data_IF_284626172606
#
_entry.id   IF_284626172606
#
_cell.length_a   1.000
_cell.length_b   1.000
_cell.length_c   1.000
_cell.angle_alpha   90.00
_cell.angle_beta   90.00
_cell.angle_gamma   90.00
#
_symmetry.space_group_name_H-M   'P 1'
#
loop_
_entity.id
_entity.type
_entity.pdbx_description
1 polymer ?
#
# COMPACT_ATOMS: atom_id res chain seq x y z
N UNK A 1 -1.13 -0.04 -22.14
CA UNK A 1 -1.51 -0.34 -24.36
C UNK A 1 -1.84 0.93 -24.57
N UNK A 2 -1.64 1.93 -25.33
CA UNK A 2 -2.20 3.00 -25.90
C UNK A 2 -3.22 2.79 -27.39
N UNK A 3 -4.72 2.91 -26.82
CA UNK A 3 -5.20 2.61 -28.22
C UNK A 3 -5.91 4.30 -28.18
N UNK A 4 -5.81 4.17 -29.77
CA UNK A 4 -6.01 5.38 -30.48
C UNK A 4 -7.70 5.21 -30.94
N UNK A 5 -8.63 6.51 -30.47
CA UNK A 5 -9.87 6.47 -30.80
C UNK A 5 -10.07 7.80 -31.12
N UNK A 6 -10.63 8.12 -32.58
CA UNK A 6 -10.11 9.37 -32.80
C UNK A 6 -9.04 10.36 -32.83
N UNK A 7 -9.06 11.34 -32.47
CA UNK A 7 -8.21 12.60 -32.00
C UNK A 7 -7.56 12.65 -30.63
N UNK A 8 -8.10 11.85 -29.66
CA UNK A 8 -7.75 11.37 -28.71
C UNK A 8 -7.15 10.02 -27.99
N UNK A 9 -6.10 10.13 -27.16
CA UNK A 9 -5.36 9.00 -26.76
C UNK A 9 -6.28 8.21 -25.28
N UNK A 10 -6.63 7.02 -25.24
CA UNK A 10 -7.32 6.39 -24.29
C UNK A 10 -6.28 5.66 -23.52
N UNK A 11 -5.59 6.69 -22.31
CA UNK A 11 -4.89 5.60 -21.17
C UNK A 11 -6.15 4.42 -21.39
N UNK A 12 -5.95 3.22 -21.06
CA UNK A 12 -6.15 2.19 -20.87
C UNK A 12 -5.11 1.89 -19.48
N UNK A 13 -5.87 2.11 -18.99
CA UNK A 13 -4.95 1.84 -17.27
C UNK A 13 -5.50 0.10 -17.30
N UNK A 14 -4.03 -0.60 -17.03
CA UNK A 14 -4.23 -1.97 -16.65
C UNK A 14 -5.42 -2.24 -15.48
N UNK A 15 -6.32 -3.11 -16.20
CA UNK A 15 -7.27 -3.82 -15.16
C UNK A 15 -6.74 -4.16 -13.65
N UNK A 16 -6.07 -3.40 -12.85
CA UNK A 16 -5.68 -4.33 -11.62
C UNK A 16 -6.93 -4.87 -11.11
N UNK A 17 -6.52 -5.67 -9.74
CA UNK A 17 -7.59 -6.22 -9.00
C UNK A 17 -7.09 -5.84 -7.93
N UNK A 18 -8.11 -4.54 -6.92
CA UNK A 18 -7.93 -4.47 -5.70
C UNK A 18 -8.43 -5.00 -4.66
N UNK A 19 -6.87 -5.53 -4.06
CA UNK A 19 -6.26 -6.30 -2.77
C UNK A 19 -6.16 -6.19 -1.82
N UNK A 20 -6.26 -4.71 -0.88
CA UNK A 20 -6.62 -3.90 0.14
C UNK A 20 -7.03 -2.71 0.43
N UNK A 21 -8.49 -2.63 0.95
CA UNK A 21 -8.53 -1.04 0.76
C UNK A 21 -8.12 -0.95 2.75
N UNK A 22 -7.76 0.25 3.42
CA UNK A 22 -7.74 1.32 4.17
C UNK A 22 -8.23 2.30 4.34
N UNK A 23 -9.30 2.73 5.22
CA UNK A 23 -9.92 3.84 5.18
C UNK A 23 -10.38 4.34 6.66
N UNK A 24 -10.14 5.62 6.98
CA UNK A 24 -10.37 6.04 8.17
C UNK A 24 -12.17 5.79 8.39
N UNK A 25 -12.68 6.06 9.74
CA UNK A 25 -14.47 5.80 9.83
C UNK A 25 -15.13 6.61 8.88
N UNK A 26 -14.84 7.39 8.77
CA UNK A 26 -15.28 8.84 7.67
C UNK A 26 -14.75 8.41 6.21
N UNK A 27 -13.93 7.64 5.71
CA UNK A 27 -13.40 7.25 4.59
C UNK A 27 -12.84 8.53 3.49
N UNK A 28 -12.29 9.67 4.33
CA UNK A 28 -11.81 10.70 3.68
C UNK A 28 -10.13 10.48 3.55
N UNK A 29 -9.93 9.78 4.17
CA UNK A 29 -8.75 9.02 3.90
C UNK A 29 -8.65 7.31 3.92
N UNK A 30 -7.78 7.04 2.87
CA UNK A 30 -7.91 6.01 2.11
C UNK A 30 -6.21 5.50 1.48
N UNK A 31 -6.50 4.45 1.75
CA UNK A 31 -5.02 3.77 0.87
C UNK A 31 -5.47 2.54 0.30
N UNK A 32 -5.15 2.22 -0.99
CA UNK A 32 -5.52 1.25 -1.44
C UNK A 32 -4.80 0.48 -2.56
N UNK A 33 -4.24 -0.75 -2.46
CA UNK A 33 -3.25 -1.37 -3.27
C UNK A 33 -3.84 -2.45 -3.56
N UNK A 34 -3.83 -2.21 -5.39
CA UNK A 34 -4.02 -3.16 -6.34
C UNK A 34 -2.95 -3.46 -7.28
N UNK A 35 -3.62 -5.25 -7.42
CA UNK A 35 -2.73 -5.68 -7.56
C UNK A 35 -2.36 -5.56 -9.43
N UNK A 36 -1.17 -5.17 -9.93
CA UNK A 36 -0.92 -5.39 -11.30
C UNK A 36 -0.31 -6.31 -11.80
N UNK A 37 0.29 -7.03 -11.66
CA UNK A 37 0.89 -8.52 -11.91
C UNK A 37 1.54 -9.00 -10.58
N UNK A 38 2.44 -10.38 -10.58
CA UNK A 38 3.17 -11.00 -10.13
C UNK A 38 4.37 -12.16 -10.70
N UNK A 39 4.92 -12.30 -9.37
CA UNK A 39 6.60 -13.48 -10.27
C UNK A 39 6.15 -14.55 -9.58
N UNK A 40 6.57 -15.95 -10.07
CA UNK A 40 5.89 -16.92 -9.65
C UNK A 40 7.09 -17.74 -9.75
N UNK A 41 8.15 -17.87 -11.06
CA UNK A 41 9.35 -18.89 -11.43
C UNK A 41 10.41 -18.44 -10.23
N UNK A 42 10.81 -17.67 -10.17
CA UNK A 42 12.27 -17.47 -9.26
C UNK A 42 12.11 -16.46 -8.39
N UNK A 43 11.85 -16.05 -7.98
CA UNK A 43 11.04 -15.04 -6.53
C UNK A 43 9.48 -14.95 -6.40
N UNK A 44 8.75 -15.44 -5.85
CA UNK A 44 7.58 -15.33 -5.73
C UNK A 44 7.02 -14.00 -4.89
N UNK A 45 6.87 -12.73 -5.83
CA UNK A 45 6.39 -11.60 -5.40
C UNK A 45 4.92 -11.47 -6.36
N UNK A 46 4.51 -9.85 -5.80
CA UNK A 46 3.28 -9.34 -5.86
C UNK A 46 3.38 -7.87 -6.30
N UNK A 47 2.92 -7.65 -7.54
CA UNK A 47 3.68 -6.15 -8.40
C UNK A 47 1.71 -4.95 -7.55
N UNK A 48 2.20 -4.15 -6.99
CA UNK A 48 1.29 -3.46 -6.69
C UNK A 48 1.11 -1.97 -7.51
N UNK A 49 0.11 -1.71 -7.26
CA UNK A 49 -0.19 -0.03 -7.19
C UNK A 49 -0.71 0.08 -6.34
N UNK A 50 0.32 1.28 -5.34
CA UNK A 50 -0.54 1.91 -4.24
C UNK A 50 -1.27 3.79 -4.53
N UNK A 51 -2.39 3.96 -4.22
CA UNK A 51 -2.83 4.82 -4.68
C UNK A 51 -3.47 5.43 -2.64
N UNK A 52 -2.95 7.00 -2.37
CA UNK A 52 -3.18 7.22 -1.77
C UNK A 52 -4.33 8.55 -1.74
N UNK A 53 -5.15 8.60 -0.58
CA UNK A 53 -6.13 9.81 -0.67
C UNK A 53 -6.71 10.26 0.41
N UNK A 54 -6.12 11.86 0.53
CA UNK A 54 -6.42 12.50 2.28
C UNK A 54 -7.18 12.94 1.73
N UNK A 55 -7.87 14.26 2.74
CA UNK A 55 -8.45 15.29 2.67
C UNK A 55 -8.16 16.29 1.45
N UNK A 56 -6.53 16.56 1.90
CA UNK A 56 -5.12 17.54 1.35
C UNK A 56 -4.36 17.23 0.43
N UNK A 57 -4.43 15.59 0.17
CA UNK A 57 -2.97 14.75 -0.89
C UNK A 57 -3.84 13.64 -1.29
N UNK A 58 -3.60 13.84 -2.83
CA UNK A 58 -3.30 12.39 -3.27
C UNK A 58 -2.57 12.12 -4.18
N UNK A 59 -1.90 10.36 -4.11
CA UNK A 59 -1.13 10.24 -4.70
C UNK A 59 -1.21 8.72 -5.51
N UNK A 60 -0.28 8.72 -6.42
CA UNK A 60 -0.35 7.35 -6.78
C UNK A 60 1.01 6.38 -7.15
N UNK A 61 1.45 5.76 -6.94
CA UNK A 61 2.98 5.11 -6.54
C UNK A 61 2.30 3.95 -7.46
N UNK A 62 3.00 3.44 -8.80
CA UNK A 62 3.08 2.02 -9.35
C UNK A 62 4.48 1.83 -9.28
N UNK A 63 4.09 -0.06 -9.36
CA UNK A 63 5.62 -0.72 -9.54
C UNK A 63 6.49 -1.46 -8.20
N UNK A 64 5.19 -1.19 -7.29
CA UNK A 64 6.03 -1.60 -6.07
C UNK A 64 5.95 -3.12 -6.03
N UNK A 65 7.11 -3.79 -5.99
CA UNK A 65 7.11 -5.17 -5.03
C UNK A 65 7.05 -5.56 -3.64
N UNK A 66 5.96 -6.54 -3.62
CA UNK A 66 6.07 -7.44 -2.48
C UNK A 66 6.43 -8.46 -2.48
N UNK A 67 7.62 -9.36 -1.93
CA UNK A 67 7.77 -10.81 -1.73
C UNK A 67 6.89 -11.23 -1.08
N UNK A 68 6.21 -12.88 -1.05
CA UNK A 68 5.26 -12.93 -0.42
C UNK A 68 5.54 -13.55 0.99
N UNK A 69 6.41 -13.81 1.23
CA UNK A 69 7.17 -13.93 2.40
C UNK A 69 6.65 -12.92 3.48
N UNK A 70 7.62 -11.34 2.58
CA UNK A 70 6.93 -10.50 3.50
C UNK A 70 5.24 -10.31 3.94
N UNK A 71 4.16 -10.46 3.05
CA UNK A 71 3.23 -10.74 2.81
C UNK A 71 2.53 -11.68 4.11
N UNK A 72 2.96 -12.40 3.89
CA UNK A 72 2.51 -14.18 4.98
C UNK A 72 3.02 -13.90 6.15
N UNK A 73 4.45 -12.62 6.64
CA UNK A 73 5.15 -11.96 8.00
C UNK A 73 4.03 -10.94 8.50
N UNK A 74 3.54 -9.81 7.60
CA UNK A 74 2.68 -9.07 7.58
C UNK A 74 1.69 -9.75 8.17
N UNK A 75 0.76 -10.64 7.32
CA UNK A 75 -0.75 -11.54 7.99
C UNK A 75 -0.32 -11.91 9.26
N UNK A 76 0.29 -12.86 9.30
CA UNK A 76 0.81 -13.18 11.16
C UNK A 76 0.74 -11.88 11.85
N UNK A 77 1.35 -10.98 11.79
CA UNK A 77 2.07 -9.91 13.05
C UNK A 77 0.33 -8.97 12.73
N UNK A 78 -0.41 -8.89 11.73
CA UNK A 78 -1.78 -8.49 11.59
C UNK A 78 -2.79 -8.98 12.68
N UNK A 79 -2.60 -10.86 12.59
CA UNK A 79 -3.69 -11.30 13.32
C UNK A 79 -3.02 -11.17 14.76
N UNK A 80 -1.91 -11.18 15.34
CA UNK A 80 -1.71 -11.05 16.61
C UNK A 80 -1.74 -9.67 17.15
N UNK A 81 -1.65 -8.41 16.13
CA UNK A 81 -2.07 -7.48 16.42
C UNK A 81 -3.61 -7.28 16.76
N UNK A 82 -4.39 -8.09 15.97
CA UNK A 82 -5.75 -8.30 16.01
C UNK A 82 -6.35 -8.80 17.69
N UNK A 83 -5.85 -9.95 17.69
CA UNK A 83 -5.97 -11.14 19.01
C UNK A 83 -5.50 -9.89 20.25
N UNK A 84 -4.23 -9.18 20.81
CA UNK A 84 -3.87 -8.79 21.35
C UNK A 84 -3.93 -7.02 21.83
N UNK A 85 -4.49 -6.82 20.59
CA UNK A 85 -3.91 -5.11 20.23
C UNK A 85 -3.35 -4.43 20.72
N UNK A 86 -1.68 -5.37 20.80
CA UNK A 86 -0.54 -4.47 21.29
C UNK A 86 0.41 -5.36 19.83
N UNK A 87 1.53 -4.20 19.64
CA UNK A 87 2.39 -4.50 18.74
C UNK A 87 2.53 -3.45 17.47
N UNK A 88 3.00 -4.02 16.76
CA UNK A 88 2.58 -3.47 15.51
C UNK A 88 2.74 -4.55 14.12
N UNK A 89 2.06 -4.32 13.03
CA UNK A 89 2.26 -5.25 11.73
C UNK A 89 2.98 -4.19 10.81
N UNK A 90 3.96 -5.13 9.96
CA UNK A 90 5.10 -4.02 8.80
C UNK A 90 4.89 -4.73 8.08
N UNK A 91 4.32 -4.08 6.63
CA UNK A 91 4.73 -4.56 4.96
C UNK A 91 5.62 -3.67 4.49
N UNK A 92 6.85 -4.19 3.97
CA UNK A 92 7.54 -3.47 3.60
C UNK A 92 7.98 -4.06 2.21
N UNK A 93 8.03 -3.08 1.02
CA UNK A 93 8.49 -3.75 -0.36
C UNK A 93 10.47 -4.50 -0.33
N UNK A 94 10.36 -5.03 -1.63
CA UNK A 94 11.45 -5.30 -1.71
C UNK A 94 12.89 -4.67 -2.53
N UNK A 95 12.43 -3.58 -2.41
CA UNK A 95 13.20 -2.53 -2.67
C UNK A 95 12.86 -1.81 -1.40
N UNK A 96 14.33 -1.53 -0.87
CA UNK A 96 14.36 -0.85 0.56
C UNK A 96 14.09 0.28 0.52
N UNK A 97 12.87 0.83 1.65
CA UNK A 97 12.31 2.23 1.90
C UNK A 97 11.55 2.44 0.86
N UNK A 98 11.30 2.10 -0.58
CA UNK A 98 10.29 2.36 -1.65
C UNK A 98 9.04 2.81 -0.86
N UNK A 99 8.34 1.51 -0.33
CA UNK A 99 7.29 1.23 0.33
C UNK A 99 6.97 0.82 1.60
N UNK A 100 6.43 1.50 2.79
CA UNK A 100 6.61 0.61 4.00
C UNK A 100 4.71 0.74 4.24
N UNK A 101 3.98 0.32 4.65
CA UNK A 101 2.97 0.11 5.59
C UNK A 101 3.04 -0.47 6.89
N UNK A 102 2.70 0.12 7.78
CA UNK A 102 3.01 0.07 9.35
C UNK A 102 1.48 0.06 9.71
N UNK A 103 1.03 -1.04 10.37
CA UNK A 103 -0.60 -0.86 11.35
C UNK A 103 0.14 -1.11 13.08
N UNK A 104 -0.77 -0.19 13.52
CA UNK A 104 -0.12 -0.18 15.05
C UNK A 104 -1.19 -0.13 16.12
N UNK A 105 -1.23 -0.41 17.18
CA UNK A 105 -1.91 0.30 18.46
C UNK A 105 -1.06 1.69 18.90
N UNK A 106 -1.57 2.68 18.90
CA UNK A 106 -1.24 4.29 19.11
C UNK A 106 -1.86 4.59 20.84
N UNK A 107 -2.52 3.57 21.45
CA UNK A 107 -2.87 4.24 22.71
C UNK A 107 -3.15 3.10 23.74
N UNK A 108 -2.96 3.21 25.12
CA UNK A 108 -3.76 2.33 25.96
C UNK A 108 -5.21 1.93 25.32
N UNK A 109 -6.13 2.43 24.74
CA UNK A 109 -7.29 2.24 24.25
C UNK A 109 -7.70 0.90 23.63
N UNK A 110 -6.53 0.81 23.04
CA UNK A 110 -6.99 -0.31 21.75
C UNK A 110 -6.84 0.58 20.35
N UNK A 111 -6.45 1.73 20.45
CA UNK A 111 -7.22 2.91 19.03
C UNK A 111 -5.91 1.93 18.42
N UNK A 112 -6.00 2.05 16.77
CA UNK A 112 -4.97 1.49 15.95
C UNK A 112 -4.58 3.10 14.84
N UNK A 113 -3.36 2.90 14.44
CA UNK A 113 -3.16 3.90 13.78
C UNK A 113 -2.57 2.88 12.33
N UNK A 114 -2.80 3.60 10.91
CA UNK A 114 -2.15 3.28 9.45
C UNK A 114 -0.84 4.21 9.60
N UNK A 115 0.42 3.84 9.04
CA UNK A 115 1.32 4.65 8.72
C UNK A 115 1.67 4.39 7.40
N UNK A 116 1.89 5.00 6.05
CA UNK A 116 2.46 4.45 4.73
C UNK A 116 3.39 5.60 4.16
N UNK A 117 4.41 5.28 4.12
CA UNK A 117 5.46 5.81 3.15
C UNK A 117 5.99 5.12 2.13
N UNK A 118 5.89 6.19 1.33
CA UNK A 118 6.02 5.80 0.11
C UNK A 118 7.41 6.64 -0.51
N UNK A 119 8.57 6.12 -1.54
CA UNK A 119 9.61 6.97 -1.63
C UNK A 119 9.54 6.05 -3.19
N UNK A 120 8.98 7.51 -4.19
CA UNK A 120 9.26 6.99 -5.34
C UNK A 120 10.83 7.76 -6.01
N UNK A 121 11.34 6.87 -7.17
CA UNK A 121 12.24 7.36 -8.12
C UNK A 121 11.60 8.13 -8.63
N UNK A 122 12.64 9.29 -9.52
CA UNK A 122 12.68 10.43 -10.86
C UNK A 122 12.28 11.18 -10.58
N UNK A 123 12.51 12.36 -10.63
CA UNK A 123 12.99 13.71 -11.10
C UNK A 123 14.43 13.71 -10.90
N UNK A 124 14.77 14.70 -11.81
CA UNK A 124 15.95 15.65 -12.04
C UNK A 124 15.71 17.11 -11.25
N UNK A 125 16.36 17.19 -10.02
CA UNK A 125 16.20 18.62 -9.61
C UNK A 125 16.68 19.72 -10.87
N UNK A 126 16.34 20.96 -10.92
CA UNK A 126 17.59 22.16 -11.43
C UNK A 126 18.69 22.26 -11.96
N UNK A 127 19.26 21.17 -10.30
CA UNK A 127 20.81 21.22 -10.79
C UNK A 127 21.26 19.80 -10.88
N UNK A 128 20.12 18.81 -11.71
CA UNK A 128 20.31 17.56 -12.39
C UNK A 128 20.69 16.55 -10.99
N UNK A 129 20.71 16.89 -9.70
CA UNK A 129 20.57 15.78 -9.25
C UNK A 129 19.61 14.65 -8.73
N UNK A 130 19.66 14.03 -8.56
CA UNK A 130 18.36 12.94 -8.22
C UNK A 130 17.74 13.14 -7.25
N UNK A 131 16.17 13.75 -7.63
CA UNK A 131 15.62 14.00 -6.42
C UNK A 131 14.35 12.49 -6.20
N UNK A 132 14.42 12.64 -4.65
CA UNK A 132 12.99 11.34 -4.77
C UNK A 132 11.69 12.36 -4.05
N UNK A 133 10.79 11.51 -4.46
CA UNK A 133 9.13 12.50 -4.05
C UNK A 133 8.99 11.41 -2.76
N UNK A 134 9.33 11.62 -1.40
CA UNK A 134 9.04 11.08 -0.53
C UNK A 134 7.58 11.70 -0.07
N UNK A 135 6.66 10.78 0.16
CA UNK A 135 5.17 10.76 0.94
C UNK A 135 5.25 9.91 2.06
N UNK A 136 4.73 10.49 3.42
CA UNK A 136 4.89 10.01 5.00
C UNK A 136 2.87 10.60 5.05
N UNK A 137 2.40 9.61 5.34
CA UNK A 137 1.35 9.84 5.91
C UNK A 137 0.68 8.69 7.05
N UNK A 138 -0.51 9.23 8.25
CA UNK A 138 -0.71 8.37 9.13
C UNK A 138 -2.29 9.06 9.32
N UNK A 139 -3.18 7.96 9.72
CA UNK A 139 -4.45 8.19 10.50
C UNK A 139 -5.03 6.94 10.97
N UNK A 140 -6.22 7.15 11.63
CA UNK A 140 -6.71 6.13 13.14
C UNK A 140 -7.48 5.17 11.81
N UNK A 141 -7.95 4.29 12.15
CA UNK A 141 -8.73 3.17 11.67
C UNK A 141 -9.12 2.67 12.59
N UNK A 142 -10.69 2.05 12.20
CA UNK A 142 -11.70 0.97 12.79
C UNK A 142 -10.81 -0.03 13.36
N UNK A 143 -10.56 -0.57 14.58
CA UNK A 143 -9.80 -1.81 15.04
C UNK A 143 -10.72 -3.13 14.19
N UNK A 144 -11.80 -2.69 13.88
CA UNK A 144 -12.70 -3.97 13.20
C UNK A 144 -12.17 -3.86 11.81
N UNK A 145 -11.80 -3.12 10.91
CA UNK A 145 -11.39 -2.62 9.86
C UNK A 145 -10.27 -4.17 9.56
N UNK A 146 -9.30 -4.65 10.70
CA UNK A 146 -8.07 -5.67 10.53
C UNK A 146 -8.68 -6.91 9.97
N UNK A 147 -10.11 -7.34 10.66
CA UNK A 147 -10.68 -8.76 10.04
C UNK A 147 -10.65 -8.85 8.51
N UNK A 148 -11.04 -7.64 7.68
CA UNK A 148 -11.35 -7.33 6.65
C UNK A 148 -10.23 -7.15 5.63
N UNK A 149 -8.86 -6.28 5.96
CA UNK A 149 -7.63 -6.57 5.67
C UNK A 149 -6.70 -7.78 5.40
N UNK A 150 -7.11 -8.60 6.63
CA UNK A 150 -6.48 -9.72 6.57
C UNK A 150 -7.11 -10.61 5.37
N UNK A 151 -8.49 -10.42 5.47
CA UNK A 151 -9.31 -11.56 3.84
C UNK A 151 -8.85 -11.24 2.56
N UNK A 152 -8.83 -9.46 2.97
CA UNK A 152 -8.66 -9.39 1.45
C UNK A 152 -7.10 -9.82 0.91
N UNK A 153 -5.95 -9.87 1.44
CA UNK A 153 -4.62 -9.70 1.48
C UNK A 153 -4.78 -11.77 1.15
N UNK A 154 -5.30 -11.98 1.73
CA UNK A 154 -5.31 -13.69 1.50
C UNK A 154 -5.72 -13.93 0.31
N UNK A 155 -6.64 -13.31 -0.21
CA UNK A 155 -7.43 -13.89 -1.57
C UNK A 155 -6.17 -13.77 -2.74
N UNK A 156 -5.07 -12.98 -2.41
CA UNK A 156 -4.10 -12.88 -3.59
C UNK A 156 -2.72 -13.21 -3.81
N UNK A 157 -2.36 -14.16 -2.50
CA UNK A 157 -1.58 -15.16 -2.61
C UNK A 157 -1.86 -16.16 -3.56
#
# INVERSE_FOLDING_TARGET
>A
MLWRVGDKFLHVTRLGTIIMTISDDNRIREIVFTKVGSEYAHYSSVQVDVTIKTNSLQGRFSSVWFDKLSIDRFLSELKQLDETRKGEAKLESMSPDECVLIIKNIDAYGHLGVIIKVRASKGYNYERQVNFHNLEIGFEIDPTSLGNIQAELKRIK
#
